data_IF_751747866829
#
_entry.id   IF_751747866829
#
_cell.length_a   1.000
_cell.length_b   1.000
_cell.length_c   1.000
_cell.angle_alpha   90.00
_cell.angle_beta   90.00
_cell.angle_gamma   90.00
#
_symmetry.space_group_name_H-M   'P 1'
#
loop_
_entity.id
_entity.type
_entity.pdbx_description
1 polymer ?
#
# COMPACT_ATOMS: atom_id res chain seq x y z
N UNK A 1 5.68 -16.12 6.97
CA UNK A 1 5.91 -15.54 5.95
C UNK A 1 4.62 -15.00 5.34
N UNK A 2 4.52 -13.31 5.57
CA UNK A 2 3.01 -13.03 5.45
C UNK A 2 3.39 -12.89 3.66
N UNK A 3 2.23 -13.11 3.10
CA UNK A 3 2.44 -12.91 1.70
C UNK A 3 1.18 -11.86 0.90
N UNK A 4 1.29 -10.81 -0.23
CA UNK A 4 0.69 -9.73 -0.36
C UNK A 4 -0.07 -10.08 -1.72
N UNK A 5 -1.42 -9.37 -1.65
CA UNK A 5 -2.23 -9.33 -2.62
C UNK A 5 -3.46 -10.73 -2.97
N UNK A 6 -4.93 -10.56 -2.17
CA UNK A 6 -6.02 -10.65 -3.13
C UNK A 6 -7.20 -10.87 -2.18
N UNK A 7 -8.16 -9.88 -3.01
CA UNK A 7 -9.34 -10.15 -2.32
C UNK A 7 -10.11 -9.69 -3.72
N UNK A 8 -11.43 -10.43 -4.10
CA UNK A 8 -12.12 -10.17 -5.07
C UNK A 8 -11.84 -9.61 -6.74
N UNK A 9 -11.78 -10.40 -7.75
CA UNK A 9 -11.28 -10.19 -9.25
C UNK A 9 -10.68 -8.77 -9.48
N UNK A 10 -8.95 -9.35 -8.97
CA UNK A 10 -7.89 -8.41 -9.60
C UNK A 10 -8.27 -8.06 -11.21
N UNK A 11 -8.23 -7.03 -11.28
CA UNK A 11 -7.89 -6.97 -12.92
C UNK A 11 -6.97 -6.58 -13.25
N UNK A 12 -5.61 -6.52 -13.50
CA UNK A 12 -4.50 -6.49 -13.89
C UNK A 12 -4.55 -6.07 -15.36
N UNK A 13 -4.15 -4.44 -15.64
CA UNK A 13 -4.51 -4.18 -17.31
C UNK A 13 -3.28 -3.96 -17.96
N UNK A 14 -3.05 -4.18 -19.29
CA UNK A 14 -1.25 -3.66 -19.49
C UNK A 14 0.00 -4.16 -18.41
N UNK A 15 1.26 -3.79 -19.08
CA UNK A 15 2.80 -4.70 -18.87
C UNK A 15 3.04 -3.83 -17.17
N UNK A 16 2.05 -4.68 -15.89
CA UNK A 16 2.25 -4.92 -14.76
C UNK A 16 3.52 -5.69 -14.47
N UNK A 17 4.44 -4.97 -13.82
CA UNK A 17 5.36 -5.88 -12.84
C UNK A 17 5.77 -6.35 -11.71
N UNK A 18 5.54 -7.68 -11.02
CA UNK A 18 5.24 -7.53 -9.38
C UNK A 18 6.67 -8.44 -9.36
N UNK A 19 7.86 -7.46 -8.38
CA UNK A 19 9.13 -8.25 -8.21
C UNK A 19 8.70 -8.88 -6.86
N UNK A 20 9.41 -9.97 -6.05
CA UNK A 20 9.37 -10.04 -4.85
C UNK A 20 9.08 -11.14 -3.93
N UNK A 21 7.56 -11.55 -4.04
CA UNK A 21 6.87 -12.40 -3.31
C UNK A 21 5.64 -13.03 -4.24
N UNK A 22 4.78 -13.76 -3.26
CA UNK A 22 3.62 -14.71 -4.05
C UNK A 22 2.26 -13.72 -4.35
N UNK A 23 1.43 -14.41 -4.92
CA UNK A 23 -0.14 -13.58 -4.58
C UNK A 23 -0.80 -14.07 -4.36
N UNK A 24 -2.21 -13.73 -3.61
CA UNK A 24 -2.73 -14.58 -2.83
C UNK A 24 -3.81 -14.50 -2.23
N UNK A 25 -5.08 -15.16 -2.49
CA UNK A 25 -6.31 -14.43 -2.55
C UNK A 25 -7.27 -15.49 -1.38
N UNK A 26 -7.99 -14.42 -0.69
CA UNK A 26 -8.92 -15.21 0.72
C UNK A 26 -9.72 -14.12 1.39
N UNK A 27 -10.47 -15.00 1.43
CA UNK A 27 -11.83 -15.35 0.63
C UNK A 27 -12.24 -15.13 -0.55
N UNK A 28 -11.52 -15.97 -1.96
CA UNK A 28 -12.08 -15.31 -3.26
C UNK A 28 -11.57 -16.32 -3.81
N UNK A 29 -12.06 -15.58 -5.61
CA UNK A 29 -11.60 -16.31 -6.27
C UNK A 29 -10.39 -16.20 -6.88
N UNK A 30 -9.27 -17.12 -7.78
CA UNK A 30 -7.86 -16.76 -8.40
C UNK A 30 -7.85 -15.35 -8.92
N UNK A 31 -6.73 -14.92 -8.76
CA UNK A 31 -6.27 -13.87 -9.35
C UNK A 31 -6.00 -13.75 -11.18
N UNK A 32 -6.87 -12.84 -11.34
CA UNK A 32 -6.92 -12.46 -13.04
C UNK A 32 -6.03 -11.48 -14.31
N UNK A 33 -5.44 -11.48 -14.63
CA UNK A 33 -5.15 -10.96 -15.91
C UNK A 33 -3.85 -10.99 -16.42
N UNK A 34 -2.88 -12.18 -15.10
CA UNK A 34 -1.60 -12.70 -15.82
C UNK A 34 -1.23 -12.86 -17.15
N UNK A 35 -1.86 -13.33 -18.30
CA UNK A 35 -1.51 -14.46 -19.04
C UNK A 35 -0.29 -13.58 -20.14
N UNK A 36 -0.10 -12.32 -19.69
CA UNK A 36 1.11 -11.67 -20.68
C UNK A 36 2.25 -10.75 -19.96
N UNK A 37 1.97 -11.10 -18.42
CA UNK A 37 2.72 -10.08 -17.66
C UNK A 37 4.07 -10.95 -16.79
N UNK A 38 5.15 -9.68 -16.88
CA UNK A 38 5.82 -10.20 -16.39
C UNK A 38 5.88 -10.43 -14.54
N UNK A 39 5.61 -11.33 -13.88
CA UNK A 39 6.14 -11.96 -12.66
C UNK A 39 7.42 -12.05 -12.58
N UNK A 40 8.33 -11.71 -11.42
CA UNK A 40 9.64 -12.35 -11.06
C UNK A 40 10.07 -12.36 -9.89
N UNK A 41 10.09 -13.62 -9.76
CA UNK A 41 10.34 -13.82 -8.24
C UNK A 41 9.57 -15.73 -8.26
N UNK A 42 9.92 -15.92 -6.93
CA UNK A 42 9.04 -17.33 -6.24
C UNK A 42 7.49 -16.78 -5.88
N UNK A 43 6.82 -17.45 -6.97
CA UNK A 43 5.47 -17.24 -7.08
C UNK A 43 4.42 -18.32 -6.60
N UNK A 44 3.58 -18.27 -5.63
CA UNK A 44 2.54 -18.96 -5.65
C UNK A 44 1.29 -18.45 -6.01
N UNK A 45 0.98 -18.33 -6.82
CA UNK A 45 -0.52 -18.11 -7.52
C UNK A 45 -1.15 -18.58 -7.29
N UNK A 46 -2.34 -17.74 -6.39
CA UNK A 46 -4.42 -18.34 -6.23
C UNK A 46 -4.06 -18.72 -4.64
N UNK A 47 -5.55 -19.42 -4.66
CA UNK A 47 -6.19 -19.66 -3.20
C UNK A 47 -5.63 -20.87 -2.36
N UNK A 48 -4.82 -20.84 -1.42
CA UNK A 48 -4.03 -21.68 -0.48
C UNK A 48 -3.75 -21.25 1.08
N UNK A 49 -3.54 -22.33 1.93
CA UNK A 49 -3.27 -21.80 3.07
C UNK A 49 -2.02 -20.96 3.57
N UNK A 50 -1.15 -20.53 2.49
CA UNK A 50 -0.98 -19.27 2.58
C UNK A 50 -1.69 -18.39 2.36
N UNK A 51 -2.53 -17.58 1.92
CA UNK A 51 -3.25 -16.96 1.70
C UNK A 51 -3.95 -16.62 2.56
N UNK A 52 -4.74 -17.92 2.85
CA UNK A 52 -5.55 -17.38 4.18
C UNK A 52 -4.54 -17.06 5.74
N UNK A 53 -3.42 -17.62 5.77
CA UNK A 53 -2.09 -17.21 6.95
C UNK A 53 -2.20 -15.96 6.49
N UNK A 54 -1.92 -15.01 5.60
CA UNK A 54 -1.42 -13.92 4.79
C UNK A 54 -2.43 -13.01 5.46
N UNK A 55 -3.74 -13.61 5.54
CA UNK A 55 -4.85 -12.58 5.75
C UNK A 55 -5.33 -12.04 7.13
N UNK A 56 -4.82 -13.77 7.89
CA UNK A 56 -4.75 -13.61 9.27
C UNK A 56 -3.94 -12.25 9.60
N UNK A 57 -2.74 -12.29 9.16
CA UNK A 57 -1.20 -11.36 9.95
C UNK A 57 -1.56 -10.11 9.41
N UNK A 58 -2.21 -10.22 8.30
CA UNK A 58 -3.04 -8.58 7.85
C UNK A 58 -3.81 -8.39 8.64
N UNK A 59 -4.53 -9.00 9.16
CA UNK A 59 -5.96 -8.37 10.52
C UNK A 59 -5.21 -7.88 11.50
N UNK A 60 -4.12 -8.83 12.10
CA UNK A 60 -3.06 -8.89 13.31
C UNK A 60 -2.48 -7.07 13.13
N UNK A 61 -1.69 -7.02 12.14
CA UNK A 61 -1.25 -6.13 11.46
C UNK A 61 -2.15 -4.65 11.16
N UNK A 62 -3.22 -4.76 10.71
CA UNK A 62 -4.38 -3.42 11.34
C UNK A 62 -5.04 -3.00 12.58
N UNK A 63 -5.04 -4.30 12.92
CA UNK A 63 -5.35 -4.12 14.79
C UNK A 63 -4.40 -3.54 15.56
N UNK A 64 -3.19 -3.89 15.59
CA UNK A 64 -2.08 -3.14 15.77
C UNK A 64 -1.88 -1.65 15.43
N UNK A 65 -1.78 -1.37 14.04
CA UNK A 65 -1.80 -0.15 13.28
C UNK A 65 -2.80 0.46 14.04
N UNK A 66 -4.14 0.28 14.58
CA UNK A 66 -4.74 1.39 14.83
C UNK A 66 -4.93 1.55 16.42
N UNK A 67 -4.21 0.61 16.67
CA UNK A 67 -3.96 0.67 18.51
C UNK A 67 -2.96 1.54 18.89
N UNK A 68 -1.86 1.54 17.81
CA UNK A 68 -0.61 2.52 18.39
C UNK A 68 -1.00 4.13 18.61
N UNK A 69 -0.46 4.55 19.78
CA UNK A 69 -0.83 5.66 20.03
C UNK A 69 -0.76 6.90 19.06
N UNK A 70 -1.58 7.84 19.19
CA UNK A 70 -1.29 9.21 17.83
C UNK A 70 -0.19 9.86 18.83
N UNK A 71 0.47 10.32 17.71
CA UNK A 71 1.63 11.41 17.92
C UNK A 71 1.04 12.66 17.65
N UNK A 72 0.51 12.63 16.29
CA UNK A 72 0.04 13.96 15.35
C UNK A 72 -1.73 13.77 14.53
N UNK A 73 -2.55 14.27 15.17
CA UNK A 73 -3.89 14.63 13.86
C UNK A 73 -3.66 15.59 12.77
N UNK A 74 -3.57 15.43 11.50
CA UNK A 74 -3.37 16.20 10.53
C UNK A 74 -4.69 16.02 9.73
N UNK A 75 -5.76 15.82 10.32
CA UNK A 75 -7.46 15.67 9.87
C UNK A 75 -7.64 17.48 9.01
N UNK A 76 -8.09 17.30 7.24
CA UNK A 76 -7.65 18.07 6.71
C UNK A 76 -6.49 18.93 6.33
N UNK A 77 -5.64 18.27 6.80
CA UNK A 77 -4.31 18.80 5.90
C UNK A 77 -3.99 18.07 4.93
N UNK A 78 -3.66 18.55 3.74
CA UNK A 78 -2.78 17.67 2.83
C UNK A 78 -1.67 17.39 3.02
N UNK A 79 -0.64 16.43 2.52
CA UNK A 79 -0.10 15.50 3.10
C UNK A 79 1.17 16.09 2.15
N UNK A 80 1.12 16.55 0.74
CA UNK A 80 1.92 17.48 -0.24
C UNK A 80 2.64 18.57 0.75
N UNK A 81 3.66 18.54 0.24
CA UNK A 81 5.02 19.49 0.63
C UNK A 81 4.92 19.44 2.56
N UNK A 82 4.94 18.57 2.68
CA UNK A 82 4.99 17.93 4.24
C UNK A 82 6.46 17.36 4.32
N UNK A 83 7.39 17.49 5.63
CA UNK A 83 8.08 16.43 6.04
C UNK A 83 7.80 16.28 7.62
N UNK A 84 7.90 14.90 7.61
CA UNK A 84 7.44 14.23 8.85
C UNK A 84 8.35 13.28 9.43
N UNK A 85 8.40 13.56 10.15
CA UNK A 85 9.61 12.36 11.76
C UNK A 85 8.90 11.13 11.61
N UNK A 86 9.47 10.18 12.61
CA UNK A 86 8.67 8.88 12.57
C UNK A 86 7.61 9.07 13.62
N UNK A 87 6.62 8.26 13.41
CA UNK A 87 5.35 8.89 14.34
C UNK A 87 4.00 8.11 13.80
N UNK A 88 3.00 8.27 14.69
CA UNK A 88 1.95 8.04 14.28
C UNK A 88 0.72 9.13 13.80
N UNK A 89 0.39 9.36 12.56
CA UNK A 89 -0.38 10.19 11.78
C UNK A 89 -2.16 9.59 11.74
N UNK A 90 -2.68 10.82 12.28
CA UNK A 90 -4.04 10.42 12.37
C UNK A 90 -4.98 11.32 11.39
N UNK A 91 -5.96 10.73 10.49
CA UNK A 91 -6.64 11.51 9.71
C UNK A 91 -8.88 11.05 10.46
N UNK A 92 -9.67 11.91 10.42
CA UNK A 92 -10.97 11.49 10.65
C UNK A 92 -11.52 11.07 9.47
N UNK A 93 -11.17 11.74 8.48
CA UNK A 93 -11.16 11.75 7.16
C UNK A 93 -10.65 11.42 6.21
N UNK A 94 -10.89 11.81 4.67
CA UNK A 94 -9.90 11.19 3.42
C UNK A 94 -8.11 11.94 4.27
N UNK A 95 -7.46 11.36 4.00
CA UNK A 95 -5.98 12.00 3.41
C UNK A 95 -5.43 12.15 1.82
N UNK A 96 -4.81 12.85 1.77
CA UNK A 96 -4.39 12.79 -0.10
C UNK A 96 -2.82 14.02 -0.12
N UNK A 97 -2.28 13.48 -1.06
CA UNK A 97 -1.31 13.82 -1.51
C UNK A 97 -1.28 14.65 -2.56
N UNK A 98 -2.08 16.03 -2.82
CA UNK A 98 -2.34 16.67 -3.88
C UNK A 98 -0.71 17.34 -4.68
N UNK A 99 -1.98 17.90 -5.84
CA UNK A 99 -0.90 18.89 -6.51
C UNK A 99 -1.24 20.80 -5.88
N UNK A 100 -0.55 21.24 -5.90
CA UNK A 100 0.36 20.85 -6.36
C UNK A 100 1.80 20.76 -6.05
N UNK A 101 1.80 20.92 -4.59
CA UNK A 101 3.01 20.15 -3.63
C UNK A 101 2.78 19.14 -3.69
N UNK A 102 2.84 17.79 -4.80
CA UNK A 102 2.43 16.63 -4.53
C UNK A 102 3.56 15.67 -4.27
N UNK A 103 4.58 16.05 -3.59
CA UNK A 103 5.61 14.96 -2.29
C UNK A 103 5.44 15.06 -1.05
N UNK A 104 5.45 13.92 -0.50
CA UNK A 104 5.22 13.85 1.10
C UNK A 104 6.88 13.38 1.08
N UNK A 105 7.65 14.12 2.09
CA UNK A 105 8.76 13.58 2.37
C UNK A 105 8.94 12.49 4.11
N UNK A 106 9.73 11.67 4.28
CA UNK A 106 9.06 10.48 5.64
C UNK A 106 11.08 10.80 6.07
N UNK A 107 11.05 11.02 6.83
CA UNK A 107 12.69 11.78 7.15
C UNK A 107 13.13 11.06 8.24
N UNK A 108 14.01 10.25 8.54
CA UNK A 108 14.13 9.45 9.76
C UNK A 108 14.27 7.65 9.91
N UNK A 109 15.13 7.36 10.42
CA UNK A 109 14.92 6.00 10.66
C UNK A 109 13.98 5.89 11.91
N UNK A 110 13.14 5.27 11.81
CA UNK A 110 11.57 4.46 12.33
C UNK A 110 10.59 4.28 11.62
N UNK A 111 9.25 4.03 12.81
CA UNK A 111 8.19 3.66 12.06
C UNK A 111 7.54 5.03 11.82
N UNK A 112 6.68 4.91 10.55
CA UNK A 112 5.59 5.89 10.14
C UNK A 112 4.66 4.99 10.04
N UNK A 113 3.40 5.66 10.90
CA UNK A 113 1.76 4.83 10.68
C UNK A 113 1.00 5.76 10.27
N UNK A 114 -0.08 6.03 9.17
CA UNK A 114 -1.20 6.43 8.82
C UNK A 114 -2.06 6.12 8.94
N UNK A 115 -2.92 6.58 10.30
CA UNK A 115 -4.06 6.00 10.27
C UNK A 115 -5.18 7.16 9.72
N UNK A 116 -6.30 6.74 9.19
CA UNK A 116 -7.25 7.29 7.96
C UNK A 116 -8.17 6.63 7.86
N UNK A 117 -9.02 7.72 8.18
CA UNK A 117 -10.72 6.78 8.48
C UNK A 117 -11.36 6.98 7.38
N UNK A 118 -10.95 6.84 6.40
CA UNK A 118 -11.58 7.55 5.12
C UNK A 118 -10.39 6.63 4.24
N UNK A 119 -10.78 7.54 2.90
CA UNK A 119 -9.99 7.08 1.36
C UNK A 119 -8.58 7.84 1.66
N UNK A 120 -7.77 7.48 1.14
CA UNK A 120 -6.48 7.79 0.30
C UNK A 120 -5.93 8.00 -0.81
N UNK A 121 -6.14 9.30 -1.03
CA UNK A 121 -5.97 9.77 -2.84
C UNK A 121 -4.68 10.58 -2.65
N UNK A 122 -3.65 10.53 -4.33
CA UNK A 122 -2.44 10.97 -4.17
C UNK A 122 -2.89 11.27 -6.12
N UNK A 123 -2.44 12.51 -6.22
CA UNK A 123 -2.67 13.23 -7.33
C UNK A 123 -1.32 12.93 -8.45
N UNK A 124 -1.80 13.06 -10.08
CA UNK A 124 -0.98 12.88 -10.90
C UNK A 124 0.46 13.38 -10.66
N UNK A 125 1.43 11.84 -11.16
CA UNK A 125 2.90 12.27 -10.69
C UNK A 125 3.60 12.70 -8.63
N UNK A 126 2.78 12.27 -8.25
CA UNK A 126 2.93 12.90 -6.77
C UNK A 126 3.68 11.60 -6.44
N UNK A 127 4.78 11.92 -5.04
CA UNK A 127 6.11 11.35 -4.77
C UNK A 127 5.68 11.07 -2.68
N UNK A 128 5.99 9.80 -2.44
CA UNK A 128 6.53 9.61 -0.96
C UNK A 128 7.69 9.00 -1.10
N UNK A 129 8.75 10.18 -0.48
CA UNK A 129 10.11 10.46 -0.66
C UNK A 129 10.56 9.74 0.74
N UNK A 130 11.21 9.05 0.88
CA UNK A 130 11.56 8.60 1.98
C UNK A 130 13.28 8.53 2.06
N UNK A 131 13.94 9.57 3.23
CA UNK A 131 15.30 10.66 3.27
C UNK A 131 15.68 9.54 4.76
N UNK A 132 16.87 10.33 4.62
CA UNK A 132 17.70 10.04 6.16
C UNK A 132 17.70 8.25 6.54
N UNK A 133 17.34 7.08 6.40
CA UNK A 133 17.29 6.11 7.13
C UNK A 133 16.13 5.39 7.07
N UNK A 134 14.97 6.04 6.44
CA UNK A 134 13.39 5.78 6.42
C UNK A 134 13.00 4.07 5.48
N UNK A 135 13.26 3.71 6.11
CA UNK A 135 12.85 2.21 5.36
C UNK A 135 11.34 2.00 4.30
N UNK A 136 11.24 1.58 3.74
CA UNK A 136 9.57 1.28 2.82
C UNK A 136 8.96 0.45 3.48
N UNK A 137 9.50 -0.43 4.05
CA UNK A 137 8.99 -1.74 5.19
C UNK A 137 8.79 -0.95 6.47
N UNK A 138 9.01 0.01 6.83
CA UNK A 138 8.71 0.15 8.16
C UNK A 138 7.39 1.65 7.87
N UNK A 139 7.07 2.05 7.09
CA UNK A 139 6.06 2.58 6.51
C UNK A 139 4.52 2.01 6.60
N UNK A 140 3.27 2.65 7.36
CA UNK A 140 2.06 1.67 7.46
C UNK A 140 0.92 2.71 6.76
N UNK A 141 0.27 2.03 6.45
CA UNK A 141 -0.79 3.03 5.84
C UNK A 141 -1.96 2.41 6.37
N UNK A 142 -2.45 2.65 7.21
CA UNK A 142 -4.10 1.97 7.48
C UNK A 142 -5.06 2.59 6.96
N UNK A 143 -6.04 2.37 5.64
CA UNK A 143 -7.30 3.04 5.65
C UNK A 143 -8.51 3.16 5.44
N UNK A 144 -9.41 3.43 6.01
CA UNK A 144 -10.60 3.05 6.52
C UNK A 144 -11.36 2.38 5.30
N UNK A 145 -11.38 3.08 3.98
CA UNK A 145 -11.86 3.02 2.66
C UNK A 145 -11.13 2.40 1.41
N UNK A 146 -10.71 3.05 0.67
CA UNK A 146 -10.31 2.68 -0.72
C UNK A 146 -9.38 3.79 -1.02
N UNK A 147 -7.87 3.13 -1.29
CA UNK A 147 -6.61 4.00 -1.74
C UNK A 147 -6.82 4.14 -3.30
N UNK A 148 -6.18 4.89 -4.12
CA UNK A 148 -6.31 5.64 -5.11
C UNK A 148 -4.82 6.39 -5.20
N UNK A 149 -4.04 5.72 -6.15
CA UNK A 149 -3.01 5.92 -6.45
C UNK A 149 -2.90 6.51 -8.06
N UNK A 150 -2.74 8.14 -7.94
CA UNK A 150 -2.74 8.94 -9.27
C UNK A 150 -1.53 8.38 -10.23
N UNK A 151 -2.04 8.31 -11.94
CA UNK A 151 -0.91 8.22 -12.93
C UNK A 151 0.52 8.46 -12.46
N UNK A 152 1.29 7.88 -12.90
CA UNK A 152 2.83 8.21 -12.26
C UNK A 152 3.34 8.28 -11.47
N UNK A 153 2.71 7.95 -9.89
CA UNK A 153 2.74 8.29 -8.66
C UNK A 153 3.94 8.12 -8.24
N UNK A 154 4.31 8.22 -7.24
CA UNK A 154 5.71 7.21 -6.98
C UNK A 154 5.71 7.00 -5.26
N UNK A 155 4.76 5.41 -4.84
CA UNK A 155 4.31 5.68 -3.75
C UNK A 155 5.16 4.64 -2.83
N UNK A 156 5.45 5.06 -1.37
CA UNK A 156 6.25 4.10 -0.76
C UNK A 156 5.46 3.46 0.62
N UNK A 157 5.52 2.29 0.84
CA UNK A 157 5.49 1.96 2.10
C UNK A 157 3.98 0.62 2.36
N UNK A 158 3.78 0.16 2.97
CA UNK A 158 2.91 -0.90 3.05
C UNK A 158 1.06 -0.01 3.34
N UNK A 159 0.33 -0.82 2.19
CA UNK A 159 -0.83 -0.40 1.96
C UNK A 159 -1.86 -0.84 2.92
N UNK A 160 -2.56 -0.63 3.70
CA UNK A 160 -3.45 -1.79 4.04
C UNK A 160 -5.09 -1.32 4.05
N UNK A 161 -5.75 -1.31 3.10
CA UNK A 161 -6.99 -1.00 3.32
C UNK A 161 -8.18 -1.67 3.37
N UNK A 162 -9.37 -1.12 3.74
CA UNK A 162 -10.31 -2.08 4.33
C UNK A 162 -11.23 -2.44 3.30
N UNK A 163 -11.32 -1.64 1.68
CA UNK A 163 -11.86 -1.51 0.62
C UNK A 163 -10.60 -1.82 -0.89
N UNK A 164 -11.12 -0.90 -1.24
CA UNK A 164 -10.29 -1.49 -2.74
C UNK A 164 -8.92 -0.59 -2.74
N UNK A 165 -7.86 -0.67 -3.58
CA UNK A 165 -6.22 0.18 -3.99
C UNK A 165 -6.33 -0.49 -5.67
N UNK A 166 -6.25 1.05 -5.44
CA UNK A 166 -6.46 1.06 -7.38
C UNK A 166 -5.30 1.65 -7.34
N UNK A 167 -4.26 1.75 -8.94
CA UNK A 167 -3.06 2.13 -9.17
C UNK A 167 -3.57 2.73 -10.95
N UNK A 168 -3.24 3.71 -10.75
CA UNK A 168 -3.86 4.55 -12.16
C UNK A 168 -2.71 4.41 -13.07
N UNK A 169 -2.59 4.56 -14.59
CA UNK A 169 -1.74 4.18 -15.33
C UNK A 169 0.24 4.68 -14.68
N UNK A 170 1.01 3.89 -14.69
CA UNK A 170 2.75 4.01 -14.27
C UNK A 170 2.50 4.55 -13.33
N UNK A 171 1.30 4.41 -12.20
CA UNK A 171 1.60 4.30 -10.50
C UNK A 171 2.69 3.15 -10.17
N UNK A 172 3.44 3.08 -9.61
CA UNK A 172 4.80 2.46 -8.83
C UNK A 172 4.24 2.34 -6.73
N UNK A 173 5.00 1.39 -6.96
CA UNK A 173 4.84 1.05 -5.14
C UNK A 173 6.28 0.66 -4.72
N UNK A 174 7.01 0.79 -3.70
CA UNK A 174 8.32 0.13 -3.17
C UNK A 174 7.01 0.08 -1.89
N UNK A 175 7.12 -1.28 -1.76
CA UNK A 175 6.32 -2.05 -0.45
C UNK A 175 5.35 -3.31 -1.07
N UNK A 176 4.06 -3.09 0.10
CA UNK A 176 3.33 -3.78 -0.26
C UNK A 176 2.26 -3.09 -0.35
N UNK A 177 0.65 -4.03 -0.50
CA UNK A 177 -0.53 -3.40 -0.84
C UNK A 177 -1.86 -4.91 -0.25
N UNK A 178 -2.20 -4.54 0.20
CA UNK A 178 -3.33 -5.44 0.84
C UNK A 178 -4.73 -4.63 0.96
N UNK A 179 -5.55 -5.37 0.34
CA UNK A 179 -7.05 -4.62 0.31
C UNK A 179 -8.06 -5.99 0.79
N UNK A 180 -9.06 -5.66 1.98
CA UNK A 180 -9.50 -6.88 2.76
C UNK A 180 -10.76 -7.17 2.08
N UNK A 181 -11.54 -6.22 1.73
CA UNK A 181 -13.04 -6.59 1.39
C UNK A 181 -13.13 -6.12 -0.07
N UNK A 182 -11.78 -5.66 -0.87
CA UNK A 182 -12.08 -5.52 -2.77
C UNK A 182 -11.07 -5.70 -3.28
N UNK A 183 -11.01 -5.39 -4.52
CA UNK A 183 -9.96 -5.98 -5.43
C UNK A 183 -8.41 -4.58 -5.42
N UNK A 184 -7.39 -5.21 -5.72
CA UNK A 184 -6.74 -4.15 -6.22
C UNK A 184 -6.07 -4.43 -7.77
N UNK A 185 -6.26 -2.97 -7.96
CA UNK A 185 -6.32 -2.99 -9.68
C UNK A 185 -5.34 -2.23 -9.88
N UNK A 186 -4.18 -2.86 -11.29
CA UNK A 186 -3.52 -2.15 -11.80
C UNK A 186 -3.46 -1.94 -13.56
N UNK A 187 -2.83 -0.73 -13.54
CA UNK A 187 -2.84 -0.33 -15.08
C UNK A 187 -1.74 0.04 -15.43
N UNK A 188 -0.60 -0.45 -16.08
CA UNK A 188 0.86 -0.36 -16.34
C UNK A 188 1.98 0.10 -15.31
N UNK A 189 1.39 -1.05 -13.85
CA UNK A 189 2.46 -0.61 -12.34
C UNK A 189 3.50 -1.22 -12.43
N UNK A 190 4.74 -0.85 -11.75
CA UNK A 190 5.66 -1.81 -10.91
C UNK A 190 5.09 -1.97 -9.25
N UNK A 191 5.61 -2.66 -9.09
CA UNK A 191 5.23 -3.21 -7.51
C UNK A 191 6.75 -4.19 -6.94
N UNK A 192 7.34 -3.60 -6.62
CA UNK A 192 9.16 -3.82 -6.23
C UNK A 192 8.11 -4.14 -4.49
N UNK A 193 8.52 -5.51 -4.03
CA UNK A 193 8.38 -5.55 -2.62
C UNK A 193 9.61 -5.76 -1.80
N UNK A 194 9.40 -4.93 -0.83
CA UNK A 194 10.72 -5.19 0.30
C UNK A 194 10.73 -6.63 1.08
N UNK A 195 11.53 -6.87 1.46
CA UNK A 195 11.34 -8.04 2.65
C UNK A 195 10.91 -7.07 3.98
N UNK A 196 10.48 -8.16 4.78
CA UNK A 196 9.96 -7.90 6.23
C UNK A 196 11.31 -6.84 6.48
N UNK A 197 10.68 -5.43 7.79
CA UNK A 197 11.50 -5.05 8.44
C UNK A 197 11.92 -5.76 9.49
N UNK A 198 13.50 -5.92 9.14
CA UNK A 198 14.33 -6.49 10.58
C UNK A 198 14.08 -5.43 11.45
N UNK A 199 13.53 -5.38 12.36
CA UNK A 199 13.97 -4.47 13.50
C UNK A 199 15.46 -4.95 14.19
#
# INVERSE_FOLDING_TARGET
MCSPLCNDVDTIQAKSVIQGESIGNSPGVACTGFSNKSLIGTTSLGLGTNATQAKTDLDVAVHQAAEAPQSLSLTGVDLGGLTLQPGVYTFASTASIAAPNGQLTLSGSGVFIFQIGSALGTSLNSQVLLVNGTLPQCVFWLIGSSAVLGSGCKFQGILMASASIGFMDGASLVGAAYAQNAAVTLTNNVITVQPACNL
#
